data_IF_524774384005
#
_entry.id   IF_524774384005
#
_cell.length_a   1.000
_cell.length_b   1.000
_cell.length_c   1.000
_cell.angle_alpha   90.00
_cell.angle_beta   90.00
_cell.angle_gamma   90.00
#
_symmetry.space_group_name_H-M   'P 1'
#
loop_
_entity.id
_entity.type
_entity.pdbx_description
1 polymer ?
#
# COMPACT_ATOMS: atom_id res chain seq x y z
N UNK A 1 14.37 -4.71 0.38
CA UNK A 1 12.90 -4.39 1.61
C UNK A 1 11.47 -4.70 0.96
N UNK A 2 10.57 -5.45 1.29
CA UNK A 2 9.60 -5.78 0.32
C UNK A 2 8.29 -4.46 -0.13
N UNK A 3 8.76 -3.36 0.47
CA UNK A 3 8.15 -2.64 0.03
C UNK A 3 9.17 -1.39 -0.16
N UNK A 4 9.14 -0.28 -0.97
CA UNK A 4 10.32 0.99 -1.11
C UNK A 4 9.67 1.80 -1.65
N UNK A 5 10.22 3.20 -1.36
CA UNK A 5 10.37 4.63 -2.30
C UNK A 5 11.31 5.04 -2.99
N UNK A 6 11.38 5.41 -3.98
CA UNK A 6 11.08 5.44 -5.27
C UNK A 6 11.51 7.46 -5.71
N UNK A 7 12.06 8.00 -6.31
CA UNK A 7 12.04 9.20 -6.58
C UNK A 7 12.26 9.65 -8.25
N UNK A 8 11.01 9.92 -8.73
CA UNK A 8 11.22 10.30 -10.44
C UNK A 8 11.17 11.69 -10.40
N UNK A 9 11.60 12.62 -10.93
CA UNK A 9 11.66 14.07 -10.37
C UNK A 9 11.16 14.65 -9.49
N UNK A 10 10.03 14.99 -9.52
CA UNK A 10 8.93 15.87 -8.13
C UNK A 10 7.93 14.46 -7.82
N UNK A 11 8.14 13.17 -8.29
CA UNK A 11 7.05 12.47 -8.05
C UNK A 11 8.22 11.10 -7.11
N UNK A 12 7.27 10.87 -5.95
CA UNK A 12 7.55 9.41 -5.19
C UNK A 12 6.99 8.16 -5.60
N UNK A 13 7.19 7.38 -5.69
CA UNK A 13 7.20 5.79 -6.30
C UNK A 13 7.26 5.18 -5.43
N UNK A 14 5.86 4.71 -4.63
CA UNK A 14 6.10 3.55 -3.90
C UNK A 14 5.97 2.14 -4.42
N UNK A 15 6.50 1.28 -4.24
CA UNK A 15 6.75 -0.06 -4.65
C UNK A 15 6.25 -1.15 -3.79
N UNK A 16 5.17 -1.78 -4.13
CA UNK A 16 5.03 -2.84 -3.25
C UNK A 16 5.90 -4.15 -3.71
N UNK A 17 6.71 -4.83 -2.92
CA UNK A 17 7.80 -5.81 -4.43
C UNK A 17 7.55 -7.12 -3.33
N UNK A 18 6.91 -7.89 -3.37
CA UNK A 18 6.50 -9.09 -3.06
C UNK A 18 5.90 -9.92 -4.41
N UNK A 19 6.42 -10.17 -5.21
CA UNK A 19 5.46 -10.50 -6.52
C UNK A 19 5.22 -12.23 -6.50
N UNK A 20 5.94 -12.69 -5.67
CA UNK A 20 5.75 -14.13 -5.31
C UNK A 20 4.71 -14.33 -4.35
N UNK A 21 4.17 -13.39 -3.31
CA UNK A 21 3.07 -13.10 -2.63
C UNK A 21 2.27 -12.34 -3.12
N UNK A 22 2.07 -12.56 -4.62
CA UNK A 22 0.87 -11.18 -5.56
C UNK A 22 0.73 -9.91 -4.56
N UNK A 23 1.94 -9.29 -4.22
CA UNK A 23 2.30 -7.87 -3.68
C UNK A 23 1.36 -7.84 -1.97
N UNK A 24 0.96 -9.23 -1.72
CA UNK A 24 0.22 -8.71 -0.15
C UNK A 24 0.34 -8.36 0.54
N UNK A 25 -0.23 -7.25 1.58
CA UNK A 25 0.29 -6.82 2.69
C UNK A 25 0.11 -7.70 4.01
N UNK A 26 1.40 -7.66 4.28
CA UNK A 26 1.72 -8.17 5.75
C UNK A 26 1.60 -6.93 6.84
N UNK A 27 1.34 -7.36 8.09
CA UNK A 27 1.36 -6.36 9.21
C UNK A 27 2.71 -5.37 8.56
N UNK A 28 3.87 -6.24 8.65
CA UNK A 28 5.17 -5.50 8.33
C UNK A 28 5.28 -4.43 7.18
N UNK A 29 4.71 -4.92 6.44
CA UNK A 29 4.84 -4.40 5.32
C UNK A 29 3.46 -3.12 5.32
N UNK A 30 2.22 -2.84 5.91
CA UNK A 30 1.67 -1.78 6.51
C UNK A 30 2.51 -0.84 7.53
N UNK A 31 3.11 -1.35 8.12
CA UNK A 31 4.17 -0.41 8.94
C UNK A 31 5.53 0.30 8.13
N UNK A 32 5.98 -0.41 7.04
CA UNK A 32 6.53 0.03 6.21
C UNK A 32 6.41 1.21 5.63
N UNK A 33 5.02 0.77 4.79
CA UNK A 33 3.80 1.64 4.27
C UNK A 33 3.53 3.29 4.76
N UNK A 34 3.36 3.23 6.31
CA UNK A 34 3.08 4.30 7.41
C UNK A 34 4.53 5.25 7.38
N UNK A 35 5.49 4.30 7.80
CA UNK A 35 6.62 4.88 7.43
C UNK A 35 7.27 6.00 6.14
N UNK A 36 7.00 5.15 5.64
CA UNK A 36 7.25 5.88 3.82
C UNK A 36 6.22 6.84 3.63
N UNK A 37 4.93 6.82 3.50
CA UNK A 37 3.81 8.23 3.70
C UNK A 37 4.31 9.30 4.96
N UNK A 38 5.24 8.80 6.04
CA UNK A 38 5.82 9.97 6.63
C UNK A 38 7.46 10.92 6.44
N UNK A 39 7.35 9.85 5.23
CA UNK A 39 8.92 9.74 4.97
C UNK A 39 8.58 10.81 3.42
N UNK A 40 7.71 11.25 2.99
CA UNK A 40 7.69 12.04 1.63
C UNK A 40 7.93 12.99 1.67
N UNK A 41 8.48 13.91 1.09
CA UNK A 41 9.16 15.24 1.27
C UNK A 41 8.67 16.04 0.80
N UNK A 42 8.56 17.32 1.04
CA UNK A 42 7.60 18.21 1.21
C UNK A 42 7.29 18.97 -0.18
N UNK A 43 8.22 19.03 -1.49
CA UNK A 43 9.09 18.89 -2.57
C UNK A 43 8.27 17.95 -3.83
N UNK A 44 7.74 17.09 -3.40
CA UNK A 44 6.91 15.91 -3.93
C UNK A 44 5.80 16.60 -4.10
N UNK A 45 5.48 16.97 -5.62
CA UNK A 45 3.97 17.08 -6.12
C UNK A 45 2.62 15.63 -6.24
N UNK A 46 3.48 14.68 -6.44
CA UNK A 46 2.32 13.53 -6.61
C UNK A 46 3.08 12.22 -5.93
N UNK A 47 2.33 11.48 -5.31
CA UNK A 47 2.53 10.36 -5.09
C UNK A 47 1.93 8.91 -6.05
N UNK A 48 2.89 8.16 -6.53
CA UNK A 48 3.00 7.01 -6.93
C UNK A 48 2.75 5.52 -6.44
N UNK A 49 1.70 4.97 -6.53
CA UNK A 49 1.63 3.26 -5.73
C UNK A 49 1.32 2.51 -6.75
N UNK A 50 2.31 1.03 -6.95
CA UNK A 50 2.29 0.22 -7.48
C UNK A 50 3.07 -1.16 -7.02
N UNK A 51 2.48 -2.21 -7.95
CA UNK A 51 2.67 -3.47 -7.54
C UNK A 51 3.98 -3.37 -8.20
N UNK A 52 4.96 -4.73 -8.06
CA UNK A 52 5.70 -4.92 -8.71
C UNK A 52 5.33 -6.15 -9.62
N UNK A 53 5.83 -6.39 -10.89
CA UNK A 53 5.95 -7.60 -11.77
C UNK A 53 4.68 -7.19 -12.24
N UNK A 54 4.26 -8.12 -13.14
CA UNK A 54 2.75 -8.25 -13.99
C UNK A 54 1.47 -8.46 -13.68
N UNK A 55 1.73 -9.09 -12.76
CA UNK A 55 0.48 -10.11 -12.23
C UNK A 55 -0.36 -9.36 -11.12
N UNK A 56 -0.34 -8.78 -10.49
CA UNK A 56 -0.41 -8.09 -9.17
C UNK A 56 -0.26 -6.78 -9.16
N UNK A 57 -1.51 -5.62 -8.97
CA UNK A 57 -0.81 -4.82 -8.20
C UNK A 57 -0.88 -4.82 -6.37
N UNK A 58 -1.74 -5.82 -5.91
CA UNK A 58 -2.00 -6.41 -4.30
C UNK A 58 -3.37 -7.02 -4.25
N UNK A 59 -2.82 -8.19 -3.83
CA UNK A 59 -4.13 -9.25 -3.50
C UNK A 59 -4.27 -9.30 -2.47
N UNK A 60 -4.23 -8.07 -1.82
CA UNK A 60 -4.86 -7.88 -0.26
C UNK A 60 -4.10 -8.39 0.91
N UNK A 61 -4.58 -8.28 1.97
CA UNK A 61 -3.83 -8.76 3.32
C UNK A 61 -3.26 -10.48 3.26
N UNK A 62 -2.34 -10.55 3.51
CA UNK A 62 -1.50 -11.56 3.68
C UNK A 62 -2.02 -12.77 4.75
N UNK A 63 -2.96 -13.43 4.12
CA UNK A 63 -3.92 -14.80 4.88
C UNK A 63 -2.76 -15.51 5.70
N UNK A 64 -1.81 -15.91 5.85
CA UNK A 64 -0.63 -16.48 6.31
C UNK A 64 -0.65 -15.60 7.23
N UNK A 65 -0.78 -14.27 7.92
CA UNK A 65 -0.67 -13.50 9.07
C UNK A 65 -2.21 -13.46 9.43
N UNK A 66 -3.15 -13.33 9.28
CA UNK A 66 -4.42 -13.77 9.56
C UNK A 66 -5.19 -14.94 10.27
N UNK A 67 -4.24 -16.08 9.67
CA UNK A 67 -4.67 -17.48 10.34
C UNK A 67 -4.21 -17.28 12.21
N UNK A 68 -5.38 -18.41 12.56
CA UNK A 68 -5.06 -18.25 14.18
C UNK A 68 -4.68 -16.98 15.14
N UNK A 69 -5.22 -15.64 14.56
CA UNK A 69 -5.19 -14.67 15.42
C UNK A 69 -6.64 -14.83 15.78
N UNK A 70 -6.91 -14.05 17.54
CA UNK A 70 -8.04 -13.88 18.27
C UNK A 70 -8.87 -12.47 17.52
N UNK A 71 -9.73 -12.56 17.79
CA UNK A 71 -10.79 -11.41 17.23
C UNK A 71 -10.32 -10.05 17.83
N UNK A 72 -9.88 -9.87 19.19
CA UNK A 72 -9.09 -9.13 19.33
C UNK A 72 -7.81 -8.46 18.70
N UNK A 73 -7.36 -9.54 18.13
CA UNK A 73 -6.16 -9.13 17.54
C UNK A 73 -6.41 -8.96 15.72
N UNK A 74 -7.50 -9.77 15.54
CA UNK A 74 -7.72 -9.42 14.04
C UNK A 74 -8.47 -7.86 14.28
N UNK A 75 -9.15 -7.60 15.13
CA UNK A 75 -9.78 -6.37 15.10
C UNK A 75 -8.12 -4.97 15.36
N UNK A 76 -7.16 -5.43 15.94
CA UNK A 76 -6.05 -4.67 15.84
C UNK A 76 -5.83 -4.32 14.60
N UNK A 77 -5.49 -5.51 13.98
CA UNK A 77 -4.84 -5.72 12.44
C UNK A 77 -6.27 -4.83 11.43
N UNK A 78 -6.90 -4.77 11.26
CA UNK A 78 -7.90 -4.27 10.47
C UNK A 78 -7.83 -2.27 11.26
N UNK A 79 -7.34 -1.83 12.38
CA UNK A 79 -7.46 -0.64 12.44
C UNK A 79 -6.62 -0.16 12.48
N UNK A 80 -5.04 -1.10 12.09
CA UNK A 80 -3.55 -0.47 11.63
C UNK A 80 -3.83 -0.63 10.53
N UNK A 81 -4.34 -1.49 9.64
CA UNK A 81 -4.69 -1.32 7.82
C UNK A 81 -5.54 0.10 7.52
N UNK A 82 -6.37 0.18 8.22
CA UNK A 82 -7.27 1.54 7.92
C UNK A 82 -6.66 2.71 8.21
N UNK A 83 -5.71 3.17 9.28
CA UNK A 83 -5.13 3.87 9.49
C UNK A 83 -3.86 4.09 8.80
N UNK A 84 -3.50 3.68 7.87
CA UNK A 84 -2.35 3.55 7.33
C UNK A 84 -3.28 4.00 6.15
N UNK A 85 -4.46 3.72 5.44
CA UNK A 85 -5.16 3.51 4.07
C UNK A 85 -5.53 5.32 4.31
N UNK A 86 -5.75 5.42 5.77
CA UNK A 86 -6.54 6.93 6.33
C UNK A 86 -5.99 8.02 5.93
N UNK A 87 -4.14 7.63 6.23
CA UNK A 87 -2.99 8.43 5.72
C UNK A 87 -2.93 8.62 4.43
N UNK A 88 -2.64 7.93 4.20
CA UNK A 88 -2.84 7.93 2.75
C UNK A 88 -3.64 8.82 1.96
N UNK A 89 -5.17 8.54 2.51
CA UNK A 89 -6.28 9.72 1.62
C UNK A 89 -6.38 10.78 1.70
N UNK A 90 -5.43 11.20 3.12
CA UNK A 90 -5.30 12.69 3.92
C UNK A 90 -3.94 12.82 3.31
N UNK A 91 -3.17 12.72 2.20
CA UNK A 91 -2.07 13.34 2.14
C UNK A 91 -2.09 14.33 1.10
N UNK A 92 -1.11 15.33 1.75
CA UNK A 92 -1.54 16.89 1.25
C UNK A 92 -1.42 16.88 -0.41
N UNK A 93 -0.62 16.29 -0.77
CA UNK A 93 -0.58 16.09 -2.73
C UNK A 93 -1.17 14.85 -2.90
N UNK A 94 -1.58 15.27 -4.00
CA UNK A 94 -2.80 13.58 -5.17
C UNK A 94 -1.85 12.74 -5.40
N UNK A 95 -2.27 11.54 -4.57
CA UNK A 95 -1.98 9.97 -5.10
C UNK A 95 -2.32 9.14 -6.09
N UNK A 96 -1.86 8.68 -6.75
CA UNK A 96 -2.40 7.54 -7.83
C UNK A 96 -1.44 6.33 -7.65
N UNK A 97 -2.94 5.01 -8.09
CA UNK A 97 -2.39 3.68 -7.65
C UNK A 97 -2.33 3.65 -9.37
N UNK A 98 -1.47 3.18 -9.73
CA UNK A 98 -0.93 2.51 -10.74
C UNK A 98 -0.89 1.15 -11.03
N UNK A 99 -2.42 0.36 -11.21
CA UNK A 99 -3.03 -0.89 -11.37
C UNK A 99 -2.39 -1.99 -12.13
N UNK A 100 -1.05 -2.67 -12.00
CA UNK A 100 -0.39 -3.15 -12.93
C UNK A 100 -1.00 -4.61 -13.03
N UNK A 101 -1.70 -4.88 -12.31
CA UNK A 101 -2.44 -6.58 -12.45
C UNK A 101 -3.61 -6.36 -10.90
N UNK A 102 -3.33 -7.39 -10.80
CA UNK A 102 -4.89 -7.94 -9.89
C UNK A 102 -4.92 -6.77 -8.76
N UNK A 103 -6.31 -6.45 -7.88
CA UNK A 103 -5.99 -5.21 -6.96
C UNK A 103 -7.09 -6.15 -5.87
N UNK A 104 -7.04 -7.03 -4.97
CA UNK A 104 -8.19 -7.68 -4.72
C UNK A 104 -8.41 -7.06 -2.82
N UNK A 105 -9.85 -7.15 -2.60
CA UNK A 105 -9.31 -7.27 -1.18
C UNK A 105 -8.96 -5.83 -0.34
N UNK A 106 -7.89 -5.81 0.49
CA UNK A 106 -6.69 -4.92 1.01
C UNK A 106 -6.14 -4.25 0.03
N UNK A 107 -5.93 -4.83 -1.20
CA UNK A 107 -5.02 -4.38 -2.26
C UNK A 107 -6.31 -2.95 -3.43
N UNK A 108 -7.39 -3.59 -3.33
CA UNK A 108 -8.52 -2.46 -3.63
C UNK A 108 -8.68 -1.55 -2.82
N UNK A 109 -8.80 -1.50 -1.46
CA UNK A 109 -8.74 -0.25 -0.45
C UNK A 109 -7.99 0.35 -0.61
N UNK A 110 -6.37 -0.29 -0.73
CA UNK A 110 -5.50 0.70 -1.19
C UNK A 110 -5.74 1.18 -2.01
N UNK A 111 -6.10 0.96 -3.53
CA UNK A 111 -6.46 1.65 -4.67
C UNK A 111 -7.35 2.49 -4.18
N UNK A 112 -8.24 2.28 -3.44
CA UNK A 112 -9.70 3.43 -3.62
C UNK A 112 -8.84 4.40 -2.22
N UNK A 113 -7.97 4.23 -1.57
CA UNK A 113 -7.27 5.30 -0.87
C UNK A 113 -6.69 6.39 -1.70
N UNK A 114 -5.94 5.69 -2.89
CA UNK A 114 -5.25 7.06 -3.41
C UNK A 114 -6.24 7.89 -4.17
N UNK A 115 -5.80 9.08 -4.52
CA UNK A 115 -6.68 10.03 -5.39
C UNK A 115 -7.20 9.33 -6.66
N UNK A 116 -6.12 8.93 -7.22
CA UNK A 116 -6.82 9.03 -8.76
C UNK A 116 -6.44 6.87 -8.70
N UNK A 117 -6.76 6.76 -10.13
CA UNK A 117 -6.41 5.20 -10.04
C UNK A 117 -5.98 4.93 -11.76
N UNK A 118 -5.23 3.98 -11.81
CA UNK A 118 -5.18 4.34 -13.72
C UNK A 118 -4.91 2.40 -13.88
N UNK A 119 -5.34 2.00 -14.76
CA UNK A 119 -5.65 0.48 -15.05
C UNK A 119 -5.65 0.16 -16.53
#
# INVERSE_FOLDING_TARGET
>A
MAIHMSRIDELALITLDRPEALNALSFAQLHDLNRLLDSISPDVRALLVTGSGDRAFCAGADIKELMGRTLVEQRAGAVLGHSVLDKLDQLPMPSIALINGYAFGGGLELALACTFRLA
#
